data_IF_101025092683
#
_entry.id   IF_101025092683
#
_cell.length_a   1.000
_cell.length_b   1.000
_cell.length_c   1.000
_cell.angle_alpha   90.00
_cell.angle_beta   90.00
_cell.angle_gamma   90.00
#
_symmetry.space_group_name_H-M   'P 1'
#
loop_
_entity.id
_entity.type
_entity.pdbx_description
1 polymer ?
#
# COMPACT_ATOMS: atom_id res chain seq x y z
N UNK A 1 -3.10 7.83 10.25
CA UNK A 1 -4.18 6.03 9.31
C UNK A 1 -4.79 6.40 8.67
N UNK A 2 -5.71 7.66 8.25
CA UNK A 2 -6.47 7.79 6.93
C UNK A 2 -6.07 7.45 5.69
N UNK A 3 -4.62 8.41 6.03
CA UNK A 3 -3.98 8.53 4.56
C UNK A 3 -3.39 7.13 3.66
N UNK A 4 -3.18 6.34 4.74
CA UNK A 4 -2.58 4.81 4.42
C UNK A 4 -3.89 3.87 4.16
N UNK A 5 -4.02 3.48 2.62
CA UNK A 5 -4.80 2.38 2.42
C UNK A 5 -4.89 1.07 2.90
N UNK A 6 -5.82 0.44 2.61
CA UNK A 6 -6.17 -0.94 3.77
C UNK A 6 -4.62 -1.41 2.68
N UNK A 7 -4.33 -1.65 1.36
CA UNK A 7 -3.20 -2.22 0.36
C UNK A 7 -1.71 -2.29 1.05
N UNK A 8 -1.60 -0.84 2.14
CA UNK A 8 -0.36 -0.36 2.76
C UNK A 8 0.05 1.16 1.40
N UNK A 9 -0.32 1.06 0.47
CA UNK A 9 -0.15 2.63 -0.11
C UNK A 9 -0.74 4.29 0.57
N UNK A 10 0.18 5.21 0.25
CA UNK A 10 0.38 6.15 0.72
C UNK A 10 -0.90 7.00 -0.23
N UNK A 11 -1.60 7.66 0.46
CA UNK A 11 -2.96 8.35 -0.43
C UNK A 11 -2.55 9.47 -0.40
N UNK A 12 -1.75 10.38 0.54
CA UNK A 12 -0.90 11.18 0.43
C UNK A 12 -0.24 11.52 -0.26
N UNK A 13 0.73 10.51 -1.15
CA UNK A 13 1.31 10.74 -1.68
C UNK A 13 1.15 10.15 -3.37
N UNK A 14 0.02 9.72 -3.15
CA UNK A 14 -0.56 8.55 -4.46
C UNK A 14 -0.23 9.87 -5.46
N UNK A 15 0.24 9.21 -6.92
CA UNK A 15 -0.16 10.15 -8.42
C UNK A 15 -1.98 9.94 -8.24
N UNK A 16 -2.84 9.28 -7.52
CA UNK A 16 -3.77 9.41 -8.43
C UNK A 16 -4.96 10.42 -7.67
N UNK A 17 -4.75 11.47 -7.58
CA UNK A 17 -5.34 12.47 -6.87
C UNK A 17 -6.94 13.05 -7.00
N UNK A 18 -7.34 12.01 -7.85
CA UNK A 18 -8.70 11.90 -7.99
C UNK A 18 -9.68 10.81 -6.75
N UNK A 19 -8.52 10.14 -6.45
CA UNK A 19 -8.94 8.67 -5.59
C UNK A 19 -9.64 9.42 -4.21
N UNK A 20 -10.48 9.28 -3.74
CA UNK A 20 -10.93 9.50 -2.32
C UNK A 20 -10.17 8.57 -0.64
N UNK A 21 -9.35 7.64 -1.35
CA UNK A 21 -8.74 7.11 -0.33
C UNK A 21 -9.95 5.46 -0.44
N UNK A 22 -9.39 4.88 0.72
CA UNK A 22 -10.44 3.23 0.26
C UNK A 22 -10.94 3.24 1.98
N UNK A 23 -10.98 4.38 2.19
CA UNK A 23 -11.36 4.46 4.27
C UNK A 23 -12.76 5.29 3.91
N UNK A 24 -13.16 5.71 3.05
CA UNK A 24 -14.03 6.48 2.92
C UNK A 24 -15.36 5.43 2.71
N UNK A 25 -16.48 6.46 2.95
CA UNK A 25 -17.88 5.21 2.71
C UNK A 25 -17.79 4.53 1.28
N UNK A 26 -17.19 5.26 0.45
CA UNK A 26 -17.03 4.74 -0.81
C UNK A 26 -15.98 3.62 -0.89
N UNK A 27 -15.26 3.03 -0.19
CA UNK A 27 -14.24 1.99 -0.42
C UNK A 27 -13.74 2.41 -1.66
N UNK A 28 -12.48 2.80 -1.64
CA UNK A 28 -11.52 3.08 -2.93
C UNK A 28 -12.06 3.46 -3.96
N UNK A 29 -13.03 4.52 -4.12
CA UNK A 29 -13.60 4.80 -5.21
C UNK A 29 -13.25 5.02 -6.60
N UNK A 30 -11.82 5.46 -6.44
CA UNK A 30 -11.13 5.63 -7.78
C UNK A 30 -10.42 4.03 -8.46
N UNK A 31 -9.76 3.25 -7.27
CA UNK A 31 -9.03 2.06 -8.08
C UNK A 31 -10.34 0.92 -8.08
N UNK A 32 -11.47 1.06 -7.41
CA UNK A 32 -12.29 -0.16 -8.10
C UNK A 32 -12.90 -0.04 -9.20
N UNK A 33 -12.45 0.94 -10.12
CA UNK A 33 -12.97 0.50 -11.49
C UNK A 33 -11.89 -0.47 -12.33
N UNK A 34 -10.93 -0.46 -11.79
CA UNK A 34 -10.16 -1.47 -11.97
C UNK A 34 -10.40 -2.90 -11.64
N UNK A 35 -11.63 -2.94 -11.12
CA UNK A 35 -11.84 -4.91 -10.58
C UNK A 35 -12.88 -4.88 -11.15
N UNK A 36 -13.36 -6.33 -11.33
CA UNK A 36 -15.10 -6.43 -11.85
C UNK A 36 -15.77 -6.37 -10.75
N UNK A 37 -15.86 -6.66 -9.67
CA UNK A 37 -16.72 -5.98 -8.54
C UNK A 37 -16.84 -4.42 -7.88
N UNK A 38 -16.16 -3.65 -8.60
CA UNK A 38 -16.07 -2.06 -8.15
C UNK A 38 -15.62 -1.77 -7.01
N UNK A 39 -15.14 -2.76 -6.07
CA UNK A 39 -14.88 -2.48 -5.33
C UNK A 39 -13.27 -2.85 -4.65
N UNK A 40 -12.58 -2.25 -4.12
CA UNK A 40 -11.06 -3.00 -4.19
C UNK A 40 -11.25 -4.14 -3.38
N UNK A 41 -10.50 -5.12 -3.38
CA UNK A 41 -10.25 -6.47 -2.75
C UNK A 41 -9.85 -6.68 -2.21
N UNK A 42 -8.96 -5.64 -1.68
CA UNK A 42 -7.58 -5.73 -0.56
C UNK A 42 -8.68 -4.91 0.82
N UNK A 43 -9.32 -3.94 0.70
CA UNK A 43 -10.74 -3.14 1.76
C UNK A 43 -11.54 -4.22 2.11
N UNK A 44 -12.18 -4.94 1.03
CA UNK A 44 -13.52 -5.63 1.26
C UNK A 44 -12.74 -7.10 2.12
N UNK A 45 -11.25 -7.29 1.58
CA UNK A 45 -10.82 -8.60 2.45
C UNK A 45 -10.59 -7.61 4.22
N UNK A 46 -9.87 -6.83 4.34
CA UNK A 46 -9.45 -6.13 5.35
C UNK A 46 -10.97 -6.05 6.16
N UNK A 47 -12.12 -5.90 5.97
CA UNK A 47 -13.52 -5.35 6.26
C UNK A 47 -13.98 -6.56 7.00
N UNK A 48 -13.96 -7.42 5.69
CA UNK A 48 -14.40 -9.28 6.48
C UNK A 48 -13.87 -9.18 7.53
N UNK A 49 -12.68 -9.39 7.75
CA UNK A 49 -11.53 -9.77 8.81
C UNK A 49 -11.82 -8.98 9.91
N UNK A 50 -12.08 -7.56 10.00
CA UNK A 50 -11.91 -6.81 10.73
C UNK A 50 -10.52 -6.01 10.91
N UNK A 51 -9.59 -6.15 10.02
CA UNK A 51 -8.79 -5.69 10.33
C UNK A 51 -8.34 -4.07 9.39
N UNK A 52 -7.31 -3.13 10.35
CA UNK A 52 -6.98 -1.85 10.28
C UNK A 52 -6.01 -2.14 8.48
N UNK A 53 -5.58 -3.00 8.24
CA UNK A 53 -4.93 -2.58 7.07
C UNK A 53 -3.83 -4.07 6.99
N UNK A 54 -3.91 -4.83 5.61
CA UNK A 54 -3.61 -6.08 5.10
C UNK A 54 -2.30 -6.40 5.74
N UNK A 55 -1.69 -5.22 6.17
CA UNK A 55 -0.36 -5.34 7.21
C UNK A 55 -0.78 -6.51 8.36
N UNK A 56 -1.95 -6.22 8.69
CA UNK A 56 -2.32 -7.01 10.02
C UNK A 56 -2.26 -8.43 9.99
N UNK A 57 -2.72 -9.19 8.67
CA UNK A 57 -2.89 -10.75 8.34
C UNK A 57 -1.99 -10.95 8.47
N UNK A 58 -2.22 -12.58 8.76
CA UNK A 58 -1.17 -13.19 8.87
C UNK A 58 -0.53 -14.10 7.85
N UNK A 59 -1.80 -14.05 7.03
CA UNK A 59 -1.32 -14.18 5.50
C UNK A 59 -0.68 -13.53 4.20
N UNK A 60 -0.23 -12.43 4.52
CA UNK A 60 -0.05 -11.48 4.00
C UNK A 60 1.66 -12.28 3.06
N UNK A 61 2.40 -12.43 3.58
CA UNK A 61 3.47 -12.87 2.45
C UNK A 61 2.98 -13.74 1.39
N UNK A 62 1.83 -14.47 1.81
CA UNK A 62 1.24 -15.66 0.65
C UNK A 62 0.72 -14.78 -0.29
N UNK A 63 -0.41 -13.62 -0.04
CA UNK A 63 -1.57 -13.03 -0.46
C UNK A 63 -1.82 -12.73 -1.79
N UNK A 64 -2.44 -12.57 -2.52
CA UNK A 64 -2.51 -12.61 -4.06
C UNK A 64 -4.21 -11.98 -4.13
N UNK A 65 -4.89 -11.63 -3.05
CA UNK A 65 -5.75 -10.35 -3.45
C UNK A 65 -5.60 -9.14 -4.12
N UNK A 66 -6.51 -8.64 -4.81
CA UNK A 66 -6.49 -7.34 -5.53
C UNK A 66 -5.00 -6.84 -5.80
N UNK A 67 -4.02 -5.75 -5.16
CA UNK A 67 -2.91 -5.19 -5.84
C UNK A 67 -1.48 -6.65 -5.64
N UNK A 68 -2.20 -7.54 -4.43
CA UNK A 68 -1.13 -8.56 -4.81
C UNK A 68 -0.99 -9.64 -5.78
N UNK A 69 -1.81 -9.50 -6.28
CA UNK A 69 -2.20 -10.79 -7.66
C UNK A 69 -1.52 -10.09 -8.81
N UNK A 70 -1.35 -8.63 -9.15
CA UNK A 70 -0.93 -8.43 -10.27
C UNK A 70 0.47 -8.16 -10.86
N UNK A 71 1.57 -8.68 -10.11
CA UNK A 71 3.07 -8.51 -10.54
C UNK A 71 3.43 -7.01 -9.97
N UNK A 72 2.52 -6.32 -9.31
CA UNK A 72 3.26 -5.06 -9.07
C UNK A 72 3.34 -5.40 -7.56
N UNK A 73 4.38 -5.34 -7.13
CA UNK A 73 4.95 -5.65 -5.95
C UNK A 73 5.30 -4.14 -4.61
N UNK A 74 4.84 -3.70 -4.62
CA UNK A 74 5.10 -2.40 -3.71
C UNK A 74 4.12 -2.46 -3.05
N UNK A 75 3.26 -2.38 -3.41
CA UNK A 75 1.69 -2.30 -2.16
C UNK A 75 2.04 -3.58 -1.37
N UNK A 76 3.04 -4.79 -1.44
CA UNK A 76 3.10 -6.08 -0.72
C UNK A 76 4.40 -5.80 0.13
N UNK A 77 5.29 -5.02 -0.30
CA UNK A 77 6.34 -4.14 -0.30
C UNK A 77 5.85 -3.11 1.33
N UNK A 78 5.23 -2.15 0.86
CA UNK A 78 4.37 -1.20 1.61
C UNK A 78 4.09 -1.48 3.15
N UNK A 79 3.00 -3.00 2.68
CA UNK A 79 2.23 -3.36 3.72
C UNK A 79 3.39 -4.30 4.97
N UNK A 80 4.41 -5.40 4.21
CA UNK A 80 5.43 -5.61 4.80
C UNK A 80 6.24 -5.05 5.73
N UNK A 81 6.64 -3.54 5.26
CA UNK A 81 6.95 -2.30 6.24
C UNK A 81 6.54 -2.36 6.87
N UNK A 82 5.10 -2.11 6.78
CA UNK A 82 4.12 -1.21 8.00
C UNK A 82 4.21 -2.33 8.96
N UNK A 83 3.99 -4.01 8.76
CA UNK A 83 3.81 -5.23 9.57
C UNK A 83 5.16 -4.48 10.32
N UNK A 84 6.11 -4.37 9.94
CA UNK A 84 7.38 -4.53 10.85
C UNK A 84 7.99 -3.09 11.58
N UNK A 85 7.86 -2.40 11.00
CA UNK A 85 8.14 -1.02 11.67
C UNK A 85 6.62 -0.11 12.25
N UNK A 86 5.92 -0.56 11.52
CA UNK A 86 4.22 0.87 12.08
C UNK A 86 4.09 1.71 10.86
N UNK A 87 2.85 2.05 10.76
CA UNK A 87 2.36 3.12 10.07
C UNK A 87 3.78 4.77 10.07
N UNK A 88 3.95 5.16 11.40
CA UNK A 88 4.35 6.25 11.65
C UNK A 88 5.77 6.14 11.03
N UNK A 89 6.45 4.95 11.14
CA UNK A 89 7.79 4.58 10.54
C UNK A 89 7.83 4.80 9.11
N UNK A 90 6.82 4.28 8.54
CA UNK A 90 6.33 4.10 7.20
C UNK A 90 6.18 5.34 6.70
N UNK A 91 5.36 6.33 7.33
CA UNK A 91 5.48 7.83 6.59
C UNK A 91 6.66 8.97 6.85
N UNK A 92 7.39 8.59 7.71
CA UNK A 92 8.07 9.01 8.04
C UNK A 92 9.27 8.55 6.79
N UNK A 93 9.82 7.42 6.78
CA UNK A 93 10.49 7.01 5.53
C UNK A 93 10.24 7.23 3.83
N UNK A 94 8.87 7.35 4.04
CA UNK A 94 8.22 7.58 2.07
C UNK A 94 9.04 9.55 2.39
N UNK A 95 8.85 10.36 3.65
CA UNK A 95 9.16 11.47 3.41
C UNK A 95 10.42 11.85 3.24
N UNK A 96 11.41 10.82 3.73
CA UNK A 96 13.16 11.05 3.60
C UNK A 96 13.18 10.59 1.76
N UNK A 97 12.89 9.50 1.71
CA UNK A 97 12.98 9.51 0.32
C UNK A 97 12.40 10.46 -0.57
N UNK A 98 11.19 11.05 -0.18
CA UNK A 98 10.59 11.91 -1.30
C UNK A 98 12.33 13.44 -1.07
N UNK A 99 12.87 13.43 -0.10
CA UNK A 99 13.31 14.37 0.09
C UNK A 99 14.78 14.14 -0.74
N UNK A 100 15.22 13.22 -1.02
CA UNK A 100 16.19 12.58 -1.32
C UNK A 100 16.34 12.32 -3.22
N UNK A 101 15.22 12.27 -3.36
CA UNK A 101 14.76 12.51 -5.18
C UNK A 101 14.06 11.41 -5.72
N UNK A 102 13.63 10.54 -4.78
CA UNK A 102 12.85 9.59 -5.04
C UNK A 102 11.12 9.81 -5.34
N UNK A 103 10.66 8.85 -6.17
CA UNK A 103 9.25 9.64 -6.89
C UNK A 103 8.41 8.03 -6.16
N UNK A 104 7.84 8.70 -5.33
CA UNK A 104 6.78 7.26 -4.37
C UNK A 104 5.68 8.10 -5.09
N UNK A 105 4.35 6.39 -5.62
CA UNK A 105 4.58 5.49 -5.60
C UNK A 105 5.51 5.12 -6.31
N UNK A 106 5.42 5.91 -7.50
CA UNK A 106 5.53 5.42 -9.34
C UNK A 106 7.27 4.60 -9.46
N UNK A 107 7.94 5.10 -8.82
CA UNK A 107 9.41 4.53 -8.88
C UNK A 107 9.31 3.25 -8.71
N UNK A 108 8.52 3.04 -7.12
CA UNK A 108 8.96 1.79 -6.79
C UNK A 108 7.41 0.64 -7.57
N UNK A 109 6.65 1.21 -8.34
CA UNK A 109 6.16 0.31 -9.07
C UNK A 109 6.89 -0.55 -10.25
N UNK A 110 7.86 0.29 -10.35
CA UNK A 110 8.89 -0.21 -11.24
C UNK A 110 10.37 -1.58 -10.94
N UNK A 111 9.97 -1.50 -9.70
CA UNK A 111 10.64 -2.32 -9.17
C UNK A 111 10.33 -3.87 -8.69
N UNK A 112 10.30 -5.01 -9.58
CA UNK A 112 9.73 -6.28 -9.55
C UNK A 112 9.82 -7.17 -7.85
N UNK A 113 11.28 -6.84 -7.61
CA UNK A 113 11.70 -7.45 -6.51
C UNK A 113 11.09 -6.77 -5.18
N UNK A 114 10.50 -7.67 -4.46
CA UNK A 114 10.54 -6.50 -2.78
C UNK A 114 11.38 -6.45 -1.93
N UNK A 115 11.91 -7.56 -1.73
CA UNK A 115 13.54 -7.13 -1.52
C UNK A 115 13.90 -6.08 -1.76
N UNK A 116 14.39 -5.76 -2.66
CA UNK A 116 14.61 -4.65 -3.03
C UNK A 116 14.29 -3.40 -2.66
N UNK A 117 12.75 -3.39 -3.06
CA UNK A 117 12.14 -1.92 -2.36
C UNK A 117 12.37 -2.08 -0.56
N UNK A 118 12.34 -3.26 -0.05
CA UNK A 118 12.24 -3.40 1.48
C UNK A 118 13.82 -2.69 1.86
N UNK A 119 14.84 -2.99 1.25
CA UNK A 119 15.89 -2.48 1.67
C UNK A 119 16.53 -1.08 1.46
N UNK A 120 15.48 -0.64 0.04
CA UNK A 120 15.48 0.96 0.16
C UNK A 120 14.60 1.64 1.10
N UNK A 121 13.76 0.95 1.90
CA UNK A 121 13.29 1.79 2.67
C UNK A 121 13.68 1.73 4.08
N UNK A 122 14.81 0.31 4.70
CA UNK A 122 15.22 0.15 5.98
C UNK A 122 16.65 0.96 5.66
N UNK A 123 17.29 1.48 4.58
CA UNK A 123 18.11 2.41 4.61
C UNK A 123 18.37 3.24 5.38
N UNK A 124 16.61 4.27 5.62
CA UNK A 124 16.27 5.37 5.48
C UNK A 124 15.68 4.95 7.37
N UNK A 125 15.99 3.83 7.93
CA UNK A 125 15.27 3.57 9.39
C UNK A 125 16.67 4.20 10.48
#
# INVERSE_FOLDING_TARGET
MQNIGYCGNHCTYCFFTACKGCRNEDVCYSYAALFDSKKCPNAVCCAAKGLIGCWECDNLEKCQIGFYCSGENDAKAYALFIKKYGHKTYTQTIEKLIAKGYDYPKQFKEISDIQEILNIFESEI
#
